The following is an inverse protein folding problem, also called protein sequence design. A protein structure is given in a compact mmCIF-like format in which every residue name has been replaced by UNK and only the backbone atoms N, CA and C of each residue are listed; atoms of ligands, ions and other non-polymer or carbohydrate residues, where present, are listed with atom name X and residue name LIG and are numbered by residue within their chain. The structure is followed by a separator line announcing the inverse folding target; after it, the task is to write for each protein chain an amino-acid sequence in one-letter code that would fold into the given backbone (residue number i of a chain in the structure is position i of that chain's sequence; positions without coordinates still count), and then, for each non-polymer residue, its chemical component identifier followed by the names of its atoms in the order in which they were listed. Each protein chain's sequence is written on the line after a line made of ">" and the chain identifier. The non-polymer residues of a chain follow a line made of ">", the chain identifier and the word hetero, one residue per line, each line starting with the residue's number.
data_IF_889571506158
#
_entry.id   IF_889571506158
#
_cell.length_a   1.000
_cell.length_b   1.000
_cell.length_c   1.000
_cell.angle_alpha   90.00
_cell.angle_beta   90.00
_cell.angle_gamma   90.00
#
_symmetry.space_group_name_H-M   'P 1'
#
loop_
_entity.id
_entity.type
_entity.pdbx_description
1 polymer ?
#
# COMPACT_ATOMS: atom_id res chain seq x y z
N UNK A 1 10.84 7.13 17.83
CA UNK A 1 9.47 5.06 17.70
C UNK A 1 9.01 4.97 16.71
N UNK A 2 9.10 4.41 15.62
CA UNK A 2 7.78 4.52 14.71
C UNK A 2 7.00 3.70 15.19
N UNK A 3 5.70 4.51 15.37
CA UNK A 3 4.29 3.67 15.49
C UNK A 3 3.77 2.99 14.91
N UNK A 4 3.13 1.53 14.97
CA UNK A 4 2.93 0.92 14.01
C UNK A 4 1.42 0.77 14.43
N UNK A 5 0.81 1.16 13.73
CA UNK A 5 -0.79 0.39 13.75
C UNK A 5 -1.57 -0.84 13.37
N UNK A 6 -2.25 -1.07 14.16
CA UNK A 6 -3.18 -2.54 13.78
C UNK A 6 -4.60 -2.70 13.53
N UNK A 7 -5.01 -3.31 12.61
CA UNK A 7 -6.57 -3.75 12.43
C UNK A 7 -6.46 -5.24 12.20
N UNK A 8 -7.19 -5.78 12.87
CA UNK A 8 -7.88 -7.21 13.00
C UNK A 8 -8.93 -7.62 13.02
N UNK A 9 -9.36 -8.61 12.36
CA UNK A 9 -10.60 -9.37 12.32
C UNK A 9 -10.72 -11.11 12.22
N UNK A 10 -11.27 -11.55 11.93
CA UNK A 10 -11.31 -13.07 11.79
C UNK A 10 -11.08 -13.62 10.64
N UNK A 11 -10.64 -13.04 9.46
CA UNK A 11 -10.17 -13.04 8.00
C UNK A 11 -8.71 -12.37 8.13
N UNK A 12 -8.73 -11.15 8.50
CA UNK A 12 -7.84 -10.18 8.20
C UNK A 12 -6.82 -10.02 9.22
N UNK A 13 -5.60 -10.06 9.80
CA UNK A 13 -4.84 -9.39 10.64
C UNK A 13 -3.65 -8.15 9.82
N UNK A 14 -3.99 -7.00 10.27
CA UNK A 14 -3.37 -5.82 9.44
C UNK A 14 -1.96 -4.99 10.57
N UNK A 15 -1.36 -5.00 9.58
CA UNK A 15 -0.01 -3.91 10.45
C UNK A 15 0.63 -2.88 9.29
N UNK A 16 0.69 -1.37 10.11
CA UNK A 16 0.75 -0.34 8.98
C UNK A 16 1.87 0.67 9.90
N UNK A 17 2.82 1.18 9.01
CA UNK A 17 3.45 2.72 9.70
C UNK A 17 3.68 3.16 8.52
N UNK A 18 3.94 4.31 8.90
CA UNK A 18 4.85 5.05 7.81
C UNK A 18 5.86 6.41 8.95
N UNK A 19 6.52 7.36 8.19
CA UNK A 19 7.57 8.42 8.23
C UNK A 19 7.55 9.12 7.45
N UNK A 20 7.41 10.33 8.12
CA UNK A 20 7.57 11.55 6.74
C UNK A 20 9.17 11.99 7.08
N UNK A 21 9.36 12.54 5.91
CA UNK A 21 10.69 12.77 5.35
C UNK A 21 11.15 13.60 6.24
N UNK A 22 12.43 13.82 6.56
CA UNK A 22 13.19 14.12 7.02
C UNK A 22 13.28 15.71 7.43
N UNK A 23 12.84 16.34 8.59
CA UNK A 23 12.45 17.94 8.62
C UNK A 23 11.18 18.35 7.78
N UNK A 24 10.38 17.23 7.59
CA UNK A 24 8.85 17.99 7.16
C UNK A 24 8.20 17.67 7.97
N UNK A 25 6.56 18.08 8.61
CA UNK A 25 6.11 17.64 9.64
C UNK A 25 4.78 16.85 8.86
N UNK A 26 5.01 16.63 7.73
CA UNK A 26 3.54 16.04 7.47
C UNK A 26 4.30 14.55 6.07
N UNK A 27 3.42 13.53 5.96
CA UNK A 27 4.02 12.44 5.54
C UNK A 27 3.30 12.71 4.06
N UNK A 28 3.58 12.58 2.86
CA UNK A 28 3.42 12.43 0.96
C UNK A 28 2.53 11.35 1.23
N UNK A 29 2.88 10.11 2.18
CA UNK A 29 2.11 8.75 1.75
C UNK A 29 1.13 9.30 2.57
N UNK A 30 0.47 7.78 2.26
CA UNK A 30 -1.10 7.54 2.47
C UNK A 30 -1.53 6.16 2.80
N UNK A 31 -1.77 5.36 4.08
CA UNK A 31 -2.65 3.96 3.91
C UNK A 31 -4.12 4.43 4.09
N UNK A 32 -4.84 3.57 2.62
CA UNK A 32 -5.97 3.99 3.11
C UNK A 32 -6.49 2.62 3.40
N UNK A 33 -7.20 1.93 4.34
CA UNK A 33 -8.00 0.96 4.90
C UNK A 33 -9.79 0.72 5.06
N UNK A 34 -9.85 0.07 4.83
CA UNK A 34 -11.36 -0.01 4.92
C UNK A 34 -12.02 -1.61 4.71
N UNK A 35 -12.46 -1.89 5.73
CA UNK A 35 -13.18 -3.29 5.31
C UNK A 35 -14.59 -3.18 5.02
N UNK A 36 -14.95 -4.28 4.23
CA UNK A 36 -16.18 -4.30 3.55
C UNK A 36 -16.66 -5.52 4.08
N UNK A 37 -17.74 -5.89 3.34
CA UNK A 37 -18.71 -7.39 3.74
C UNK A 37 -17.76 -8.62 3.73
N UNK A 38 -17.61 -8.53 2.69
CA UNK A 38 -16.77 -10.16 2.78
C UNK A 38 -15.11 -9.79 1.65
N UNK A 39 -14.92 -8.12 1.95
CA UNK A 39 -13.24 -8.24 1.60
C UNK A 39 -12.95 -6.66 2.15
N UNK A 40 -11.63 -6.58 2.22
CA UNK A 40 -10.97 -5.42 2.53
C UNK A 40 -9.83 -4.65 1.39
N UNK A 41 -10.31 -3.46 1.20
CA UNK A 41 -10.03 -2.29 0.69
C UNK A 41 -8.44 -1.85 1.17
N UNK A 42 -7.80 -1.89 0.40
CA UNK A 42 -6.64 -1.24 0.52
C UNK A 42 -5.84 -0.41 -0.39
N UNK A 43 -5.29 0.65 0.31
CA UNK A 43 -4.39 1.79 -0.73
C UNK A 43 -3.39 1.99 0.19
N UNK A 44 -2.02 2.16 -0.50
CA UNK A 44 -0.94 2.59 -0.26
C UNK A 44 -0.66 3.75 -1.43
N UNK A 45 -0.30 4.91 -0.75
CA UNK A 45 -0.51 6.10 -2.10
C UNK A 45 0.52 7.37 -1.29
N UNK A 46 1.27 7.31 -2.46
CA UNK A 46 2.35 8.00 -2.82
C UNK A 46 2.49 8.95 -3.80
N UNK A 47 2.55 10.04 -2.65
CA UNK A 47 2.19 11.56 -3.68
C UNK A 47 3.56 11.95 -3.86
N UNK A 48 3.59 12.68 -4.95
CA UNK A 48 4.87 13.41 -5.81
C UNK A 48 5.74 14.26 -4.86
N UNK A 49 7.05 13.88 -4.28
CA UNK A 49 8.12 15.13 -3.67
C UNK A 49 6.91 14.87 -1.86
N UNK A 50 7.54 15.85 -1.38
CA UNK A 50 7.50 15.45 0.09
C UNK A 50 6.82 17.06 1.08
N UNK A 51 6.45 16.43 2.30
CA UNK A 51 5.83 17.98 2.97
C UNK A 51 4.32 18.26 2.74
N UNK A 52 3.84 19.32 3.36
CA UNK A 52 2.38 19.43 3.17
C UNK A 52 1.88 19.44 1.85
N UNK A 53 2.31 19.55 0.63
CA UNK A 53 1.63 19.77 -0.65
C UNK A 53 1.55 18.27 -0.95
N UNK A 54 2.33 17.26 -0.42
CA UNK A 54 2.16 16.19 -0.84
C UNK A 54 1.40 15.60 0.18
N UNK A 55 1.16 15.80 1.14
CA UNK A 55 -0.37 14.98 2.05
C UNK A 55 -1.14 15.44 2.00
N UNK A 56 -1.63 16.61 1.59
CA UNK A 56 -2.22 17.32 1.01
C UNK A 56 -3.15 15.87 -0.37
N UNK A 57 -2.24 16.21 -1.25
CA UNK A 57 -2.42 15.36 -2.31
C UNK A 57 -2.85 14.02 -1.81
N UNK A 58 -2.23 13.25 -0.82
CA UNK A 58 -2.72 12.01 -0.73
C UNK A 58 -3.52 11.60 0.20
N UNK A 59 -3.92 12.94 1.10
CA UNK A 59 -5.48 13.03 1.90
C UNK A 59 -6.11 12.83 1.12
N UNK A 60 -6.73 13.48 -0.31
CA UNK A 60 -7.62 14.38 -0.71
C UNK A 60 -8.14 12.96 -2.11
N UNK A 61 -6.61 12.15 -2.02
CA UNK A 61 -6.82 10.98 -3.17
C UNK A 61 -7.44 9.96 -2.14
N UNK A 62 -6.56 9.94 -0.82
CA UNK A 62 -7.61 8.84 0.15
C UNK A 62 -8.76 8.94 0.47
N UNK A 63 -9.55 10.03 0.73
CA UNK A 63 -10.69 10.17 0.47
C UNK A 63 -11.52 9.92 -0.07
N UNK A 64 -11.23 10.22 -1.68
CA UNK A 64 -11.62 9.78 -2.79
C UNK A 64 -12.16 8.50 -3.20
N UNK A 65 -11.22 7.70 -2.87
CA UNK A 65 -10.58 6.30 -3.27
C UNK A 65 -11.89 6.12 -1.50
N UNK A 66 -11.78 6.37 -0.48
CA UNK A 66 -12.88 5.74 0.16
C UNK A 66 -14.32 5.92 -0.02
N UNK A 67 -14.16 7.16 -0.56
CA UNK A 67 -15.99 7.55 -0.60
C UNK A 67 -16.09 6.71 -1.83
N UNK A 68 -15.56 6.05 -3.06
CA UNK A 68 -15.99 5.46 -4.19
C UNK A 68 -15.46 3.97 -4.32
N UNK A 69 -15.26 3.08 -3.29
CA UNK A 69 -14.52 1.88 -2.94
C UNK A 69 -15.04 1.00 -3.39
N UNK A 70 -16.47 1.23 -3.74
CA UNK A 70 -17.45 -0.19 -3.96
C UNK A 70 -17.47 -0.19 -5.64
N UNK A 71 -16.76 0.65 -6.20
CA UNK A 71 -16.34 0.59 -7.74
C UNK A 71 -15.39 -0.50 -7.98
N UNK A 72 -15.72 -1.14 -9.19
CA UNK A 72 -14.24 -1.93 -9.57
C UNK A 72 -12.80 -0.95 -10.15
N UNK A 73 -11.64 -1.72 -9.72
CA UNK A 73 -10.62 -0.92 -9.13
C UNK A 73 -10.01 -0.03 -10.23
N UNK A 74 -10.40 -0.44 -11.64
CA UNK A 74 -10.19 -0.36 -13.38
C UNK A 74 -11.44 1.16 -13.12
N UNK A 75 -12.70 1.23 -12.77
CA UNK A 75 -13.33 2.42 -12.97
C UNK A 75 -12.69 3.11 -11.97
N UNK A 76 -12.90 2.76 -10.63
CA UNK A 76 -12.43 4.10 -9.46
C UNK A 76 -11.20 4.66 -10.15
N UNK A 77 -9.78 4.03 -10.64
CA UNK A 77 -9.13 4.72 -10.58
C UNK A 77 -8.86 5.46 -12.26
N UNK A 78 -9.33 4.97 -12.59
CA UNK A 78 -9.80 5.76 -13.96
C UNK A 78 -10.57 7.08 -13.67
N UNK A 79 -11.44 7.06 -12.75
CA UNK A 79 -12.83 8.18 -12.59
C UNK A 79 -11.56 8.95 -11.48
N UNK A 80 -10.99 8.70 -10.58
CA UNK A 80 -10.15 9.06 -10.17
C UNK A 80 -8.76 9.74 -10.51
N UNK A 81 -8.45 9.47 -11.64
CA UNK A 81 -7.06 9.94 -12.76
C UNK A 81 -7.80 11.47 -13.44
N UNK A 82 -9.28 11.06 -14.06
CA UNK A 82 -9.72 12.15 -14.39
C UNK A 82 -9.92 13.65 -13.41
N UNK A 83 -10.51 12.94 -12.12
CA UNK A 83 -10.50 13.91 -10.71
C UNK A 83 -9.78 14.58 -10.46
N UNK A 84 -8.60 14.35 -10.50
CA UNK A 84 -6.95 14.39 -10.13
C UNK A 84 -6.38 15.17 -11.28
N UNK A 85 -6.53 15.15 -12.61
CA UNK A 85 -6.13 16.02 -13.45
C UNK A 85 -4.82 17.16 -13.79
N UNK A 86 -4.49 17.01 -13.95
CA UNK A 86 -3.06 18.63 -12.96
C UNK A 86 -2.99 18.54 -12.11
N UNK A 87 -3.20 17.58 -11.24
CA UNK A 87 -2.81 17.60 -9.87
C UNK A 87 -1.08 17.44 -9.56
N UNK A 88 -0.74 17.09 -8.37
CA UNK A 88 0.93 17.08 -7.98
C UNK A 88 1.13 15.48 -8.54
N UNK A 89 -0.25 14.88 -8.32
CA UNK A 89 -0.37 13.40 -8.70
C UNK A 89 0.46 12.17 -8.28
N UNK A 90 0.16 11.35 -7.71
CA UNK A 90 0.50 10.19 -7.17
C UNK A 90 0.64 8.86 -7.57
N UNK A 91 1.96 8.10 -7.71
CA UNK A 91 2.09 6.57 -7.45
C UNK A 91 1.37 6.08 -6.71
N UNK A 92 0.69 4.79 -6.64
CA UNK A 92 -0.09 4.18 -5.99
C UNK A 92 0.02 2.79 -6.16
N UNK A 93 -0.75 1.71 -4.87
CA UNK A 93 -1.27 0.13 -4.85
C UNK A 93 -2.48 0.54 -4.27
N UNK A 94 -3.81 -0.15 -4.99
CA UNK A 94 -4.80 -0.76 -4.58
C UNK A 94 -4.93 -2.12 -4.74
N UNK A 95 -5.67 -2.46 -3.97
CA UNK A 95 -6.19 -3.68 -3.55
C UNK A 95 -7.77 -4.28 -2.92
N UNK A 96 -8.28 -5.38 -3.16
CA UNK A 96 -9.10 -5.70 -3.33
C UNK A 96 -8.56 -6.87 -2.44
N UNK A 97 -8.88 -7.97 -1.26
CA UNK A 97 -8.71 -8.64 -0.46
C UNK A 97 -9.75 -9.27 0.25
N UNK A 98 -10.44 -10.08 -0.43
CA UNK A 98 -11.88 -11.13 -0.57
C UNK A 98 -11.46 -12.13 0.62
N UNK A 99 -12.44 -12.31 1.35
CA UNK A 99 -12.31 -13.55 2.27
C UNK A 99 -11.58 -14.96 2.14
N UNK A 100 -12.33 -15.27 0.53
CA UNK A 100 -12.23 -16.49 0.19
C UNK A 100 -10.70 -16.28 -0.46
N UNK A 101 -9.99 -15.32 -0.16
CA UNK A 101 -8.72 -15.50 -0.77
C UNK A 101 -8.17 -14.39 -2.03
N UNK A 102 -9.41 -14.06 -2.55
CA UNK A 102 -9.31 -13.45 -3.86
C UNK A 102 -8.82 -12.26 -4.15
N UNK A 103 -7.42 -11.61 -4.66
CA UNK A 103 -7.25 -10.77 -4.61
C UNK A 103 -7.57 -9.96 -5.60
N UNK A 104 -7.71 -8.97 -6.23
CA UNK A 104 -7.77 -7.83 -7.46
C UNK A 104 -6.72 -6.40 -6.82
N UNK A 105 -5.92 -6.33 -8.28
CA UNK A 105 -4.73 -5.77 -7.59
C UNK A 105 -4.80 -4.59 -8.83
N UNK A 106 -4.26 -3.65 -8.86
CA UNK A 106 -3.80 -2.71 -9.97
C UNK A 106 -2.27 -1.56 -8.94
N UNK A 107 -1.47 -1.56 -9.85
CA UNK A 107 -0.22 -1.01 -9.25
C UNK A 107 -0.14 0.14 -10.27
N UNK A 108 0.22 1.35 -10.16
CA UNK A 108 0.76 2.35 -11.05
C UNK A 108 1.81 3.25 -10.13
N UNK A 109 3.43 3.59 -10.84
CA UNK A 109 4.36 3.79 -10.43
C UNK A 109 5.18 2.85 -9.72
N UNK A 110 6.02 3.39 -8.35
CA UNK A 110 6.81 3.05 -7.78
C UNK A 110 6.43 2.14 -6.71
N UNK A 111 5.27 2.19 -6.12
CA UNK A 111 4.79 1.45 -4.83
C UNK A 111 4.85 -0.10 -5.15
N UNK A 112 5.43 -0.83 -4.21
CA UNK A 112 5.87 -2.27 -4.28
C UNK A 112 4.64 -3.21 -3.58
N UNK A 113 4.27 -4.36 -4.41
CA UNK A 113 3.01 -4.70 -3.57
C UNK A 113 3.98 -6.60 -3.47
N UNK A 114 3.74 -7.33 -2.93
CA UNK A 114 4.22 -8.63 -2.55
C UNK A 114 3.63 -9.07 -2.13
N UNK A 115 3.07 -10.44 -2.54
CA UNK A 115 2.96 -11.95 -2.25
C UNK A 115 3.62 -12.26 -1.12
N UNK A 116 3.16 -12.87 -0.08
CA UNK A 116 4.47 -13.68 0.86
C UNK A 116 3.54 -15.36 1.10
N UNK A 117 4.13 -16.09 0.53
CA UNK A 117 3.94 -17.20 0.75
C UNK A 117 4.77 -18.34 1.55
N UNK A 118 5.37 -18.23 2.46
CA UNK A 118 5.80 -19.44 3.78
C UNK A 118 7.03 -18.81 3.32
N UNK A 119 8.51 -19.22 2.69
CA UNK A 119 9.17 -19.01 2.38
C UNK A 119 9.92 -18.01 0.99
N UNK A 120 8.34 -18.14 0.31
CA UNK A 120 8.96 -17.47 -1.51
C UNK A 120 7.76 -15.55 -1.37
N UNK A 121 8.46 -15.43 -2.42
CA UNK A 121 7.49 -13.67 -2.77
C UNK A 121 7.65 -13.78 -4.19
N UNK A 122 6.28 -13.47 -4.41
CA UNK A 122 5.69 -12.83 -5.21
C UNK A 122 5.40 -11.60 -5.77
N UNK A 123 6.27 -11.25 -6.67
CA UNK A 123 6.14 -9.44 -6.95
C UNK A 123 4.90 -9.47 -7.84
N UNK A 124 3.79 -8.61 -7.46
CA UNK A 124 2.64 -8.29 -8.10
C UNK A 124 3.78 -6.49 -8.99
N UNK A 125 3.26 -6.92 -10.34
CA UNK A 125 3.46 -6.03 -11.01
C UNK A 125 2.97 -4.64 -11.24
N UNK A 126 3.62 -3.49 -10.93
CA UNK A 126 2.57 -2.03 -11.13
C UNK A 126 3.11 -1.92 -12.54
N UNK A 127 2.13 -0.69 -13.48
CA UNK A 127 2.44 -0.20 -14.42
C UNK A 127 3.25 1.03 -14.24
N UNK A 128 4.28 2.00 -15.26
CA UNK A 128 4.97 2.94 -15.27
C UNK A 128 3.80 3.98 -15.20
N UNK A 129 3.55 4.79 -14.37
CA UNK A 129 2.86 5.88 -14.28
C UNK A 129 2.69 6.88 -13.14
N UNK A 130 1.22 8.05 -12.77
CA UNK A 130 1.17 8.57 -12.32
C UNK A 130 -0.23 9.06 -12.01
N UNK A 131 -0.99 8.62 -10.96
CA UNK A 131 -2.32 9.05 -11.22
C UNK A 131 -2.70 10.47 -11.18
N UNK A 132 -3.42 11.33 -12.31
CA UNK A 132 -3.38 12.98 -12.41
C UNK A 132 -2.61 13.30 -13.51
N UNK A 133 -1.72 12.54 -13.86
CA UNK A 133 -0.48 13.09 -14.78
C UNK A 133 -0.57 12.31 -15.79
N UNK A 134 -0.03 10.86 -15.78
CA UNK A 134 0.14 9.97 -16.88
C UNK A 134 0.17 8.54 -16.44
N UNK A 135 -1.66 7.89 -16.56
CA UNK A 135 -1.50 6.93 -17.03
C UNK A 135 -2.06 5.80 -18.34
N UNK A 136 -1.70 5.33 -18.77
CA UNK A 136 -2.14 4.80 -20.18
C UNK A 136 -3.69 3.79 -19.70
N UNK A 137 -3.48 2.96 -18.95
CA UNK A 137 -4.54 1.92 -18.56
C UNK A 137 -4.29 1.64 -16.82
N UNK A 138 -5.76 1.57 -16.45
CA UNK A 138 -5.98 0.86 -15.27
C UNK A 138 -6.07 -1.03 -15.66
N UNK A 139 -5.61 -1.70 -15.05
CA UNK A 139 -5.95 -3.36 -15.35
C UNK A 139 -5.84 -3.56 -14.43
N UNK A 140 -7.09 -4.53 -13.88
CA UNK A 140 -6.89 -5.51 -12.89
C UNK A 140 -5.97 -6.62 -13.02
N UNK A 141 -5.10 -7.39 -12.28
CA UNK A 141 -4.46 -7.93 -11.93
C UNK A 141 -5.46 -9.12 -10.73
N UNK A 142 -5.28 -10.48 -10.87
CA UNK A 142 -6.20 -11.39 -9.78
C UNK A 142 -5.02 -12.46 -9.42
N UNK A 143 -5.12 -12.59 -8.26
CA UNK A 143 -4.32 -13.82 -7.84
C UNK A 143 -5.17 -14.54 -6.15
N UNK A 144 -4.74 -15.27 -6.61
CA UNK A 144 -5.79 -16.39 -5.23
C UNK A 144 -4.55 -16.18 -4.22
N UNK A 145 -5.17 -16.19 -3.11
CA UNK A 145 -3.75 -16.68 -1.67
C UNK A 145 -5.00 -17.61 -0.83
N UNK A 146 -3.79 -18.54 -0.29
CA UNK A 146 -4.27 -19.19 1.21
C UNK A 146 -4.38 -18.23 2.35
N UNK A 147 -4.96 -19.06 2.84
CA UNK A 147 -5.50 -18.70 4.64
C UNK A 147 -3.51 -19.05 5.05
N UNK A 148 -2.59 -17.94 5.96
CA UNK A 148 -1.84 -18.19 6.26
C UNK A 148 -0.60 -17.29 5.24
N UNK A 149 -1.07 -16.87 3.86
CA UNK A 149 -0.34 -15.82 3.15
C UNK A 149 -0.42 -14.42 4.09
N UNK A 150 0.24 -13.96 3.46
CA UNK A 150 0.55 -12.47 3.56
C UNK A 150 0.53 -11.15 2.16
N UNK A 151 0.17 -10.00 2.63
CA UNK A 151 0.45 -8.69 1.56
C UNK A 151 1.46 -8.28 2.00
N UNK A 152 2.71 -7.73 1.67
CA UNK A 152 3.43 -6.89 1.93
C UNK A 152 3.23 -5.46 1.21
N UNK A 153 3.08 -4.66 1.06
CA UNK A 153 2.94 -3.18 0.38
C UNK A 153 3.89 -2.17 1.25
N UNK A 154 4.53 -0.98 0.08
CA UNK A 154 5.35 -0.39 0.40
C UNK A 154 6.02 0.82 -0.31
N UNK A 155 5.80 2.68 -0.27
CA UNK A 155 6.70 3.26 -1.31
C UNK A 155 7.97 2.96 -0.91
N UNK A 156 8.53 3.57 -1.83
CA UNK A 156 10.18 3.62 -2.32
C UNK A 156 10.91 4.57 -1.51
N UNK A 157 10.40 5.17 -0.46
CA UNK A 157 10.82 5.43 0.72
C UNK A 157 11.40 4.01 1.28
N UNK A 158 11.44 2.67 1.19
CA UNK A 158 11.88 1.55 1.71
C UNK A 158 12.91 0.90 0.69
N UNK A 159 14.61 0.66 1.01
CA UNK A 159 15.35 0.31 -0.04
C UNK A 159 14.76 -1.10 -0.08
N UNK A 160 15.24 -1.29 -1.07
CA UNK A 160 16.27 -3.17 -1.42
C UNK A 160 14.33 -3.43 -1.58
N UNK A 161 15.27 -5.19 -1.11
CA UNK A 161 13.77 -5.81 -0.56
C UNK A 161 14.19 -6.52 1.03
N UNK A 162 13.48 -5.69 1.92
CA UNK A 162 13.54 -6.00 3.37
C UNK A 162 13.26 -7.68 3.57
N UNK A 163 12.40 -8.34 2.96
CA UNK A 163 12.06 -9.46 2.58
C UNK A 163 13.37 -10.79 3.12
N UNK A 164 14.28 -10.54 2.60
CA UNK A 164 15.07 -11.58 2.01
C UNK A 164 15.73 -12.38 3.34
N UNK A 165 15.45 -12.09 4.80
CA UNK A 165 15.27 -12.45 6.39
C UNK A 165 14.83 -14.17 6.58
N UNK A 166 15.55 -15.33 6.62
CA UNK A 166 15.66 -15.94 7.31
C UNK A 166 14.45 -16.53 8.72
N UNK A 167 14.45 -14.88 9.20
CA UNK A 167 14.06 -15.18 10.59
C UNK A 167 11.95 -14.65 10.53
N UNK A 168 11.68 -14.22 9.59
CA UNK A 168 10.26 -14.00 9.22
C UNK A 168 9.02 -14.35 9.85
N UNK A 169 9.20 -15.66 10.06
CA UNK A 169 8.17 -16.15 11.46
C UNK A 169 8.64 -15.89 12.76
N UNK A 170 9.58 -16.09 13.28
CA UNK A 170 10.11 -15.66 14.29
C UNK A 170 9.91 -13.97 15.26
N UNK A 171 9.80 -13.46 14.91
CA UNK A 171 9.57 -12.09 15.27
C UNK A 171 7.59 -11.95 15.15
N UNK A 172 7.25 -10.99 15.84
CA UNK A 172 5.58 -10.40 15.96
C UNK A 172 6.03 -9.37 14.77
N UNK A 173 4.73 -8.76 13.88
CA UNK A 173 5.05 -8.37 12.65
C UNK A 173 4.96 -6.44 13.22
N UNK A 174 4.65 -6.09 14.37
CA UNK A 174 5.49 -4.79 14.50
C UNK A 174 6.95 -4.73 14.57
N UNK A 175 7.28 -5.42 15.41
CA UNK A 175 8.94 -5.06 15.65
C UNK A 175 9.35 -5.68 14.50
N UNK A 176 8.88 -6.17 13.28
CA UNK A 176 9.54 -6.45 12.03
C UNK A 176 9.13 -5.46 11.11
N UNK A 177 8.21 -5.02 11.22
CA UNK A 177 7.80 -3.38 10.75
C UNK A 177 8.99 -2.54 11.18
N UNK A 178 9.10 -2.17 11.88
CA UNK A 178 9.69 -1.43 12.65
C UNK A 178 11.40 -1.41 12.71
N UNK A 179 11.75 -2.81 12.43
CA UNK A 179 13.37 -3.12 11.89
C UNK A 179 13.08 -2.94 10.45
N UNK A 180 12.25 -2.47 9.38
CA UNK A 180 12.29 -2.80 8.05
C UNK A 180 12.60 -1.13 8.13
N UNK A 181 11.51 -0.38 8.74
CA UNK A 181 11.74 1.26 8.78
C UNK A 181 12.76 1.65 9.12
N UNK A 182 13.75 1.18 10.14
CA UNK A 182 14.66 1.45 10.87
C UNK A 182 16.17 1.07 10.01
N UNK A 183 16.11 -0.15 9.22
CA UNK A 183 17.41 -0.82 8.64
C UNK A 183 17.21 0.18 7.05
N UNK A 184 16.02 -0.03 6.60
CA UNK A 184 15.60 0.46 4.91
C UNK A 184 14.66 1.33 4.46
N UNK A 185 14.51 1.94 5.72
CA UNK A 185 13.94 3.29 5.37
C UNK A 185 14.97 4.26 5.14
N UNK A 186 14.58 5.39 3.89
CA UNK A 186 15.40 6.28 3.55
C UNK A 186 14.74 7.85 4.64
N UNK A 187 16.03 8.33 5.09
CA UNK A 187 15.61 9.52 6.02
C UNK A 187 15.25 10.45 5.13
N UNK A 188 15.07 10.84 3.86
CA UNK A 188 15.57 12.00 3.06
C UNK A 188 14.25 11.56 1.64
N UNK A 189 13.34 10.82 2.74
CA UNK A 189 12.02 10.50 2.10
C UNK A 189 10.60 10.15 2.97
N UNK A 190 9.91 10.24 2.51
CA UNK A 190 8.37 10.00 3.18
C UNK A 190 8.61 8.27 2.84
N UNK A 191 7.98 7.43 4.03
CA UNK A 191 8.06 6.17 3.53
C UNK A 191 6.65 5.50 4.62
N UNK A 192 6.27 4.74 3.39
CA UNK A 192 4.91 3.90 4.21
C UNK A 192 5.27 2.23 3.81
N UNK A 193 4.81 1.34 4.70
CA UNK A 193 4.85 0.03 5.03
C UNK A 193 3.35 -0.37 5.37
N UNK A 194 2.60 -1.96 4.94
CA UNK A 194 1.60 -1.91 4.74
C UNK A 194 2.04 -3.57 5.21
N UNK A 195 1.43 -4.43 5.85
CA UNK A 195 1.76 -5.95 6.01
C UNK A 195 0.40 -6.47 6.48
N UNK A 196 -0.44 -7.56 5.67
CA UNK A 196 -1.76 -8.25 5.83
C UNK A 196 -1.78 -9.53 5.63
N UNK A 197 -1.91 -10.09 6.81
CA UNK A 197 -2.12 -11.56 6.69
C UNK A 197 -3.54 -11.76 6.52
N UNK A 198 -3.51 -12.88 5.19
CA UNK A 198 -4.98 -13.65 5.32
C UNK A 198 -4.89 -14.59 6.37
N UNK A 199 -5.92 -14.58 7.65
CA UNK A 199 -5.73 -15.83 8.39
C UNK A 199 -6.74 -16.76 8.76
N UNK A 200 -8.04 -16.76 7.34
CA UNK A 200 -9.17 -17.61 7.40
C UNK A 200 -8.75 -17.98 5.76
#
# INVERSE_FOLDING_TARGET
>A
MSWVRRYEDEYFQLHYSWRNCRGEQCCGDAVLLHREENSIFLALIDSLGHGPKAAEMSDKLKAYLKKYHYLPLDELLQKAHRHFEASRGAALAVCRLHEDGRLEYIGLGNVVVRILEHQQEQLLVSKDGVLGQRARQFQITEHQLQPGYALMMYSDGIKGRPLYRKSWPLRGTAELLSDIIENYGRSYDDLSIVYLNLLK
#
